data_IF_031535355714
#
_entry.id   IF_031535355714
#
_cell.length_a   1.000
_cell.length_b   1.000
_cell.length_c   1.000
_cell.angle_alpha   90.00
_cell.angle_beta   90.00
_cell.angle_gamma   90.00
#
_symmetry.space_group_name_H-M   'P 1'
#
loop_
_entity.id
_entity.type
_entity.pdbx_description
1 polymer ?
#
# COMPACT_ATOMS: atom_id res chain seq x y z
N UNK A 1 -10.15 20.15 -7.83
CA UNK A 1 -9.75 20.12 -6.12
C UNK A 1 -7.94 19.87 -6.41
N UNK A 2 -7.66 18.94 -6.63
CA UNK A 2 -6.35 19.03 -6.73
C UNK A 2 -4.88 19.67 -7.46
N UNK A 3 -5.44 20.60 -7.99
CA UNK A 3 -5.11 21.71 -9.04
C UNK A 3 -5.50 22.91 -9.09
N UNK A 4 -5.63 23.08 -8.03
CA UNK A 4 -6.68 25.20 -7.33
C UNK A 4 -5.70 25.86 -6.81
N UNK A 5 -4.39 26.38 -7.51
CA UNK A 5 -3.97 27.67 -6.91
C UNK A 5 -4.68 28.09 -5.65
N UNK A 6 -5.49 28.14 -5.33
CA UNK A 6 -6.60 29.35 -4.74
C UNK A 6 -7.16 28.19 -3.43
N UNK A 7 -7.24 26.89 -3.79
CA UNK A 7 -7.14 25.98 -2.37
C UNK A 7 -6.29 25.35 -1.67
N UNK A 8 -4.75 25.79 -2.32
CA UNK A 8 -3.62 25.76 -1.53
C UNK A 8 -3.27 26.96 -0.96
N UNK A 9 -3.52 27.98 -1.45
CA UNK A 9 -3.19 29.26 -1.10
C UNK A 9 -3.76 29.60 0.62
N UNK A 10 -5.13 29.25 0.04
CA UNK A 10 -6.21 28.90 1.27
C UNK A 10 -5.43 28.54 2.77
N UNK A 11 -5.28 27.27 2.42
CA UNK A 11 -4.71 26.02 3.38
C UNK A 11 -3.60 26.71 4.10
N UNK A 12 -2.76 27.43 3.24
CA UNK A 12 -1.10 27.46 4.19
C UNK A 12 -1.45 28.93 4.63
N UNK A 13 -2.75 29.91 4.37
CA UNK A 13 -2.42 31.34 4.43
C UNK A 13 -1.91 31.30 6.17
N UNK A 14 -2.51 30.79 6.81
CA UNK A 14 -2.40 31.21 8.55
C UNK A 14 -0.86 30.73 8.51
N UNK A 15 0.31 29.71 7.79
CA UNK A 15 1.70 29.67 7.89
C UNK A 15 2.39 30.69 7.45
N UNK A 16 2.67 31.45 8.65
CA UNK A 16 3.75 32.32 8.48
C UNK A 16 5.26 32.38 8.45
N UNK A 17 5.84 32.47 7.72
CA UNK A 17 7.28 31.99 7.59
C UNK A 17 8.05 33.36 7.55
N UNK A 18 8.21 34.05 8.92
CA UNK A 18 9.45 35.10 8.71
C UNK A 18 10.71 35.01 9.07
N UNK A 19 11.49 33.80 9.30
CA UNK A 19 13.15 33.75 9.65
C UNK A 19 13.39 32.63 8.90
N UNK A 20 15.25 33.01 8.56
CA UNK A 20 15.87 32.40 7.95
C UNK A 20 16.20 31.21 9.05
N UNK A 21 15.79 31.14 9.98
CA UNK A 21 16.40 30.33 11.66
C UNK A 21 15.36 29.19 11.55
N UNK A 22 16.46 28.25 11.21
CA UNK A 22 15.70 26.69 10.70
C UNK A 22 14.41 26.24 12.33
N UNK A 23 14.78 26.63 13.11
CA UNK A 23 14.54 26.20 14.72
C UNK A 23 13.04 26.75 14.25
N UNK A 24 12.83 27.92 14.06
CA UNK A 24 11.56 29.30 13.96
C UNK A 24 10.52 28.40 13.21
N UNK A 25 11.41 28.24 11.93
CA UNK A 25 10.50 27.69 10.91
C UNK A 25 9.91 26.27 11.31
N UNK A 26 10.55 25.63 11.62
CA UNK A 26 10.03 24.33 12.47
C UNK A 26 8.87 24.14 13.78
N UNK A 27 9.44 24.88 14.20
CA UNK A 27 8.49 25.38 14.98
C UNK A 27 6.97 26.15 14.95
N UNK A 28 7.57 26.54 13.96
CA UNK A 28 5.75 27.54 13.49
C UNK A 28 4.98 25.93 12.47
N UNK A 29 5.96 25.34 11.21
CA UNK A 29 5.35 24.75 11.15
C UNK A 29 4.72 23.72 11.94
N UNK A 30 5.23 23.05 12.81
CA UNK A 30 4.18 22.11 13.86
C UNK A 30 3.40 22.71 14.44
N UNK A 31 3.45 24.23 14.87
CA UNK A 31 2.43 24.90 15.08
C UNK A 31 1.62 24.81 14.39
N UNK A 32 1.23 25.28 12.88
CA UNK A 32 0.00 25.25 12.07
C UNK A 32 -0.43 23.86 12.05
N UNK A 33 0.40 22.76 12.08
CA UNK A 33 0.42 21.06 11.63
C UNK A 33 -0.69 20.63 13.11
N UNK A 34 -0.56 21.20 13.87
CA UNK A 34 -1.66 21.10 15.38
C UNK A 34 -2.98 21.77 15.27
N UNK A 35 -2.82 22.89 15.20
CA UNK A 35 -3.63 24.04 14.90
C UNK A 35 -4.90 23.44 13.55
N UNK A 36 -4.37 23.09 12.66
CA UNK A 36 -5.16 22.93 11.41
C UNK A 36 -5.89 21.41 11.97
N UNK A 37 -5.28 20.73 12.55
CA UNK A 37 -5.84 19.57 13.02
C UNK A 37 -7.18 19.49 13.91
N UNK A 38 -6.49 20.20 15.50
CA UNK A 38 -7.50 21.20 16.17
C UNK A 38 -9.26 21.39 15.40
N UNK A 39 -8.97 22.18 14.54
CA UNK A 39 -9.70 22.99 13.64
C UNK A 39 -10.75 21.66 13.15
N UNK A 40 -10.24 20.91 12.88
CA UNK A 40 -10.85 19.53 12.04
C UNK A 40 -11.83 18.94 12.94
N UNK A 41 -11.69 18.81 14.46
CA UNK A 41 -12.24 18.14 15.55
C UNK A 41 -13.52 18.32 15.76
N UNK A 42 -13.97 19.56 15.38
CA UNK A 42 -15.68 20.44 15.55
C UNK A 42 -16.41 20.16 14.40
N UNK A 43 -15.37 19.50 13.04
CA UNK A 43 -15.97 19.85 11.42
C UNK A 43 -16.10 18.64 11.32
N UNK A 44 -17.20 18.28 10.54
CA UNK A 44 -17.72 17.21 10.03
C UNK A 44 -16.65 16.38 9.22
N UNK A 45 -16.15 15.19 9.13
CA UNK A 45 -15.49 14.39 8.40
C UNK A 45 -15.60 14.54 6.64
N UNK A 46 -14.81 15.36 6.16
CA UNK A 46 -14.77 15.46 4.78
C UNK A 46 -14.22 14.57 4.07
N UNK A 47 -14.68 12.95 3.41
CA UNK A 47 -14.30 11.92 2.82
C UNK A 47 -13.40 11.98 1.66
N UNK A 48 -13.69 13.65 0.89
CA UNK A 48 -12.77 14.02 -0.03
C UNK A 48 -11.55 14.75 0.24
N UNK A 49 -11.38 15.02 1.45
CA UNK A 49 -10.54 15.89 1.82
C UNK A 49 -8.74 15.47 1.30
N UNK A 50 -8.08 16.49 0.66
CA UNK A 50 -6.63 16.10 0.10
C UNK A 50 -6.14 16.12 1.29
N UNK A 51 -6.02 17.08 2.14
CA UNK A 51 -4.86 17.03 2.72
C UNK A 51 -4.37 15.95 3.86
N UNK A 52 -5.56 14.81 4.04
CA UNK A 52 -5.34 13.22 4.66
C UNK A 52 -4.82 12.48 3.66
N UNK A 53 -4.70 13.00 2.37
CA UNK A 53 -4.05 12.70 1.46
C UNK A 53 -2.70 13.25 0.62
N UNK A 54 -2.38 14.43 1.04
CA UNK A 54 -1.39 15.34 1.11
C UNK A 54 0.19 14.83 0.26
N UNK A 55 0.21 13.32 1.40
CA UNK A 55 1.41 13.03 1.51
C UNK A 55 1.47 12.05 0.34
N UNK A 56 1.18 12.40 -0.49
CA UNK A 56 1.81 11.84 -2.14
C UNK A 56 3.02 11.79 -2.81
N UNK A 57 4.34 12.26 -2.11
CA UNK A 57 5.81 12.80 -2.86
C UNK A 57 6.06 11.77 -1.99
N UNK A 58 5.54 10.90 -2.42
CA UNK A 58 6.07 9.27 -1.77
C UNK A 58 6.52 7.73 -3.16
N UNK A 59 7.45 7.34 -3.01
CA UNK A 59 7.20 6.03 -3.64
C UNK A 59 6.48 4.88 -2.79
N UNK A 60 5.76 4.67 -2.46
CA UNK A 60 4.60 3.77 -1.73
C UNK A 60 3.08 3.58 -2.52
N UNK A 61 2.16 2.93 -1.48
CA UNK A 61 0.13 2.72 -1.93
C UNK A 61 0.55 3.12 -0.58
N UNK A 62 -1.19 2.61 -0.75
CA UNK A 62 -1.65 2.68 0.68
C UNK A 62 -3.29 2.08 0.76
N UNK A 63 -3.67 1.18 1.64
CA UNK A 63 -5.72 1.56 1.92
C UNK A 63 -5.76 2.44 2.80
N UNK A 64 -6.55 3.58 2.74
CA UNK A 64 -7.29 3.97 3.85
C UNK A 64 -8.27 3.05 4.69
N UNK A 65 -8.31 2.86 5.65
CA UNK A 65 -9.77 1.85 6.26
C UNK A 65 -10.88 2.54 6.03
N UNK A 66 -11.15 3.82 6.83
CA UNK A 66 -11.81 5.23 7.42
C UNK A 66 -12.63 5.79 6.06
N UNK A 67 -11.66 5.81 4.70
CA UNK A 67 -12.22 6.09 3.66
C UNK A 67 -12.95 5.15 2.91
N UNK A 68 -12.26 3.56 2.78
CA UNK A 68 -12.52 2.99 1.88
C UNK A 68 -11.97 3.25 1.37
N UNK A 69 -10.36 3.51 0.91
CA UNK A 69 -10.11 4.11 -0.27
C UNK A 69 -8.17 3.89 -0.57
N UNK A 70 -7.78 3.05 -2.20
CA UNK A 70 -7.19 3.05 -2.17
C UNK A 70 -6.33 4.02 -2.70
N UNK A 71 -4.99 4.57 -2.40
CA UNK A 71 -4.41 5.80 -3.09
C UNK A 71 -2.86 4.95 -3.56
N UNK A 72 -2.88 5.80 -5.17
CA UNK A 72 -1.64 5.37 -5.70
C UNK A 72 -1.21 6.70 -5.92
N UNK A 73 -0.11 7.28 -5.01
CA UNK A 73 0.44 8.33 -5.67
C UNK A 73 1.32 8.37 -6.96
N UNK A 74 1.46 9.04 -7.67
CA UNK A 74 1.91 8.84 -8.99
C UNK A 74 3.91 8.91 -8.96
N UNK A 75 4.27 8.97 -7.94
CA UNK A 75 5.85 8.42 -7.58
C UNK A 75 5.84 6.54 -7.76
N UNK A 76 4.74 6.21 -7.33
CA UNK A 76 5.27 4.74 -7.32
C UNK A 76 4.65 4.05 -9.23
N UNK A 77 4.12 4.80 -9.89
CA UNK A 77 3.73 4.57 -11.19
C UNK A 77 4.97 4.79 -12.10
N UNK A 78 6.27 4.25 -11.67
CA UNK A 78 7.63 4.44 -12.49
C UNK A 78 8.03 3.01 -12.45
N UNK A 79 9.26 2.95 -13.57
CA UNK A 79 10.73 2.23 -13.10
C UNK A 79 9.84 0.66 -13.02
N UNK A 80 10.31 -0.42 -11.81
CA UNK A 80 9.77 -1.50 -11.94
C UNK A 80 8.29 -1.90 -11.29
N UNK A 81 7.45 -0.72 -11.13
CA UNK A 81 6.10 -1.04 -10.59
C UNK A 81 5.31 -0.81 -12.30
N UNK A 82 5.67 -0.02 -12.95
CA UNK A 82 5.01 0.47 -13.83
C UNK A 82 5.81 1.35 -15.23
N UNK A 83 5.41 1.16 -16.14
CA UNK A 83 6.04 1.48 -17.77
C UNK A 83 4.57 1.27 -18.79
N UNK A 84 4.41 2.17 -19.41
CA UNK A 84 3.33 2.27 -20.74
C UNK A 84 4.00 1.36 -22.34
N UNK A 85 5.19 1.52 -22.03
CA UNK A 85 6.42 1.09 -23.19
C UNK A 85 6.81 -0.59 -22.84
N UNK A 86 6.47 -0.95 -21.54
CA UNK A 86 6.81 -2.47 -21.34
C UNK A 86 6.11 -3.63 -21.62
N UNK A 87 6.07 -5.02 -21.39
CA UNK A 87 4.58 -5.97 -21.69
C UNK A 87 4.10 -5.89 -20.55
N UNK A 88 3.06 -6.10 -20.56
CA UNK A 88 2.03 -6.45 -19.54
C UNK A 88 2.05 -7.63 -18.64
N UNK A 89 3.06 -8.73 -18.63
CA UNK A 89 3.20 -9.36 -17.51
C UNK A 89 3.70 -8.87 -16.80
N UNK A 90 4.53 -7.89 -17.10
CA UNK A 90 5.46 -7.26 -15.89
C UNK A 90 4.74 -5.96 -15.34
N UNK A 91 3.58 -5.39 -16.19
CA UNK A 91 3.04 -4.51 -15.08
C UNK A 91 1.86 -4.75 -14.12
N UNK A 92 1.64 -6.23 -14.77
CA UNK A 92 0.57 -6.77 -13.70
C UNK A 92 1.71 -7.61 -12.84
N UNK A 93 2.87 -7.89 -12.86
CA UNK A 93 3.28 -8.24 -11.98
C UNK A 93 3.70 -7.27 -11.32
N UNK A 94 4.04 -5.78 -11.55
CA UNK A 94 4.37 -4.87 -10.87
C UNK A 94 3.26 -3.67 -9.98
N UNK A 95 2.88 -3.26 -10.76
CA UNK A 95 1.85 -2.14 -10.18
C UNK A 95 0.33 -3.08 -9.86
N UNK A 96 0.13 -3.76 -10.85
CA UNK A 96 -1.14 -4.69 -10.85
C UNK A 96 -1.02 -5.26 -9.79
N UNK A 97 -0.08 -5.87 -9.10
CA UNK A 97 0.42 -6.86 -7.88
C UNK A 97 0.42 -5.75 -6.65
N UNK A 98 0.70 -4.30 -6.41
CA UNK A 98 0.92 -3.80 -5.33
C UNK A 98 -1.08 -2.74 -5.50
N UNK A 99 -1.77 -2.73 -6.32
CA UNK A 99 -2.83 -2.57 -6.19
C UNK A 99 -3.81 -3.26 -5.67
N UNK A 100 -3.52 -4.89 -6.01
CA UNK A 100 -4.24 -5.97 -5.98
C UNK A 100 -4.53 -6.10 -4.12
N UNK A 101 -2.84 -6.07 -3.60
CA UNK A 101 -2.51 -6.07 -2.48
C UNK A 101 -2.97 -4.67 -1.56
N UNK A 102 -3.22 -3.81 -1.89
CA UNK A 102 -4.09 -2.66 -1.37
C UNK A 102 -5.64 -2.96 -1.52
N UNK A 103 -5.94 -3.48 -2.08
CA UNK A 103 -7.28 -3.70 -2.27
C UNK A 103 -7.88 -5.17 -1.31
N UNK A 104 -6.64 -5.85 -1.31
CA UNK A 104 -6.74 -7.03 0.53
C UNK A 104 -6.75 -6.38 1.03
N UNK A 105 -6.07 -5.00 1.28
CA UNK A 105 -6.33 -4.65 3.32
C UNK A 105 -7.82 -4.44 3.39
N UNK A 106 -8.79 -4.07 2.44
CA UNK A 106 -10.08 -3.68 2.89
C UNK A 106 -11.02 -5.15 3.65
N UNK A 107 -9.90 -6.24 3.31
CA UNK A 107 -10.20 -7.68 4.01
C UNK A 107 -9.32 -8.03 4.81
N UNK A 108 -8.19 -7.64 5.25
CA UNK A 108 -7.17 -8.21 6.17
C UNK A 108 -7.40 -8.85 7.63
N UNK A 109 -6.54 -9.34 8.07
CA UNK A 109 -6.88 -8.90 9.76
C UNK A 109 -7.61 -7.45 10.44
N UNK A 110 -7.30 -6.69 9.87
CA UNK A 110 -8.30 -5.43 10.41
C UNK A 110 -9.33 -4.49 9.45
N UNK A 111 -8.88 -4.52 8.26
CA UNK A 111 -9.74 -3.76 6.94
C UNK A 111 -11.38 -4.32 7.38
N UNK A 112 -11.06 -6.05 7.37
CA UNK A 112 -12.72 -7.37 7.89
C UNK A 112 -13.40 -6.05 8.52
N UNK A 113 -13.25 -5.76 9.52
CA UNK A 113 -13.61 -4.81 10.62
C UNK A 113 -14.25 -3.69 10.36
N UNK A 114 -14.18 -3.41 9.17
CA UNK A 114 -14.58 -1.77 8.90
C UNK A 114 -15.54 -2.36 7.79
N UNK A 115 -16.64 -1.72 7.63
CA UNK A 115 -17.81 -1.65 6.56
C UNK A 115 -17.49 -0.66 5.54
N UNK A 116 -18.37 -0.84 4.13
CA UNK A 116 -17.93 0.00 2.93
C UNK A 116 -17.87 1.55 2.94
N UNK A 117 -18.12 1.95 4.77
CA UNK A 117 -18.13 3.50 4.54
C UNK A 117 -16.79 3.90 5.78
N UNK A 118 -16.29 2.65 6.09
CA UNK A 118 -15.74 2.81 6.97
C UNK A 118 -15.44 2.56 8.65
N UNK A 119 -16.81 2.49 8.67
CA UNK A 119 -17.02 2.11 10.29
C UNK A 119 -17.05 0.68 10.95
N UNK A 120 -16.39 0.76 11.86
CA UNK A 120 -16.22 -0.44 12.97
C UNK A 120 -17.29 -1.45 13.02
N UNK A 121 -17.59 -2.12 12.28
CA UNK A 121 -18.83 -3.32 12.45
C UNK A 121 -18.71 -4.62 12.47
N UNK A 122 -18.97 -5.79 13.06
CA UNK A 122 -19.21 -6.81 12.82
C UNK A 122 -19.97 -7.48 11.70
N UNK A 123 -19.51 -7.20 10.52
CA UNK A 123 -20.38 -7.23 9.03
C UNK A 123 -20.60 -8.60 8.58
N UNK A 124 -19.56 -9.37 9.05
CA UNK A 124 -19.42 -11.22 8.95
C UNK A 124 -20.54 -11.81 9.35
N UNK A 125 -21.16 -12.97 8.76
CA UNK A 125 -21.83 -14.21 9.68
C UNK A 125 -20.85 -14.59 10.58
N UNK A 126 -20.98 -15.16 11.54
CA UNK A 126 -20.27 -15.45 12.29
C UNK A 126 -18.88 -16.99 11.62
N UNK A 127 -19.68 -18.10 10.87
CA UNK A 127 -19.38 -18.77 9.66
C UNK A 127 -18.11 -18.43 9.47
N UNK A 128 -18.33 -17.32 8.54
CA UNK A 128 -17.01 -16.69 7.75
C UNK A 128 -16.25 -16.09 8.61
N UNK A 129 -16.20 -15.75 9.51
CA UNK A 129 -15.44 -15.50 10.44
C UNK A 129 -14.32 -16.31 10.73
N UNK A 130 -15.01 -17.46 11.71
CA UNK A 130 -14.52 -18.65 11.71
C UNK A 130 -13.54 -19.00 10.90
N UNK A 131 -14.03 -19.08 9.31
CA UNK A 131 -13.28 -19.70 8.04
C UNK A 131 -12.11 -19.22 7.99
N UNK A 132 -12.47 -17.46 8.09
CA UNK A 132 -11.20 -16.63 8.19
C UNK A 132 -10.03 -16.83 8.94
N UNK A 133 -10.56 -17.05 10.38
CA UNK A 133 -8.97 -17.41 11.40
C UNK A 133 -8.96 -18.16 11.27
N UNK A 134 -9.23 -19.50 10.61
CA UNK A 134 -8.81 -20.55 10.85
C UNK A 134 -7.46 -20.32 9.61
N UNK A 135 -8.09 -19.94 8.11
CA UNK A 135 -7.01 -19.42 6.75
C UNK A 135 -6.18 -18.41 7.27
N UNK A 136 -5.89 -17.30 8.34
CA UNK A 136 -5.11 -16.81 8.77
C UNK A 136 -4.23 -17.20 9.44
N UNK A 137 -4.64 -18.52 10.50
CA UNK A 137 -3.80 -19.10 11.07
C UNK A 137 -2.85 -19.62 10.30
N UNK A 138 -2.93 -20.72 9.10
CA UNK A 138 -2.42 -21.21 8.66
C UNK A 138 -1.40 -20.01 7.62
N UNK A 139 -1.07 -18.85 7.37
CA UNK A 139 -0.35 -17.53 6.91
C UNK A 139 0.14 -17.29 8.21
N UNK A 140 0.03 -17.26 9.56
CA UNK A 140 0.73 -17.15 11.02
C UNK A 140 1.62 -18.11 10.86
N UNK A 141 1.08 -18.93 11.17
CA UNK A 141 2.15 -20.32 10.80
C UNK A 141 3.00 -20.59 10.29
N UNK A 142 2.90 -20.14 8.96
CA UNK A 142 4.06 -20.43 8.22
C UNK A 142 4.96 -18.84 8.44
N UNK A 143 4.78 -17.90 8.33
CA UNK A 143 5.54 -16.76 8.66
C UNK A 143 6.12 -16.98 10.12
N UNK A 144 5.66 -17.25 10.77
CA UNK A 144 6.33 -17.34 12.33
C UNK A 144 7.21 -18.80 12.23
N UNK A 145 7.43 -19.87 11.11
CA UNK A 145 8.70 -20.62 10.62
C UNK A 145 9.81 -20.30 9.90
N UNK A 146 9.36 -18.74 9.38
CA UNK A 146 10.50 -18.25 8.69
C UNK A 146 11.97 -17.58 9.64
N UNK A 147 12.97 -18.07 9.41
CA UNK A 147 14.04 -18.08 10.22
C UNK A 147 14.85 -16.75 9.18
N UNK A 148 15.15 -15.67 9.94
CA UNK A 148 16.12 -14.86 9.29
C UNK A 148 17.90 -15.18 10.07
N UNK A 149 18.18 -15.99 8.98
CA UNK A 149 19.60 -16.26 9.83
C UNK A 149 20.81 -15.34 10.13
N UNK A 150 20.56 -14.09 9.61
CA UNK A 150 21.64 -13.11 9.88
C UNK A 150 21.26 -12.77 11.36
N UNK A 151 20.04 -12.78 11.67
CA UNK A 151 19.86 -12.37 12.61
C UNK A 151 19.38 -13.20 13.98
N UNK A 152 19.55 -14.41 13.66
CA UNK A 152 19.05 -16.03 14.71
C UNK A 152 17.50 -15.85 15.15
N UNK A 153 16.64 -14.98 14.63
CA UNK A 153 15.38 -14.67 14.67
C UNK A 153 14.08 -15.55 13.76
N UNK A 154 13.24 -15.63 14.60
CA UNK A 154 12.11 -15.97 13.13
C UNK A 154 10.80 -14.62 13.58
N UNK A 155 10.36 -14.80 12.34
CA UNK A 155 9.15 -13.47 12.20
C UNK A 155 8.50 -13.91 12.70
N UNK A 156 7.80 -13.11 13.45
CA UNK A 156 6.66 -13.05 14.29
C UNK A 156 5.22 -12.74 13.18
N UNK A 157 4.78 -13.77 12.57
CA UNK A 157 3.57 -14.31 11.48
C UNK A 157 2.58 -13.40 11.88
N UNK A 158 2.35 -13.18 13.53
CA UNK A 158 1.09 -12.76 13.85
C UNK A 158 1.09 -11.28 13.96
N UNK A 159 2.55 -10.49 14.23
CA UNK A 159 2.37 -8.98 13.83
C UNK A 159 2.44 -8.87 12.39
N UNK A 160 2.87 -9.50 11.55
CA UNK A 160 3.29 -9.72 9.95
C UNK A 160 2.07 -9.81 9.05
N UNK A 161 0.51 -10.59 9.87
CA UNK A 161 -0.06 -11.20 9.16
C UNK A 161 -0.78 -10.27 8.02
N UNK A 162 -1.22 -9.10 8.72
CA UNK A 162 -2.33 -8.38 7.64
C UNK A 162 -1.30 -8.08 5.96
N UNK A 163 0.19 -7.85 6.09
CA UNK A 163 0.55 -7.92 4.80
C UNK A 163 1.04 -9.02 4.23
N UNK A 164 1.24 -10.07 5.14
CA UNK A 164 1.13 -11.36 4.71
C UNK A 164 0.08 -12.09 3.92
N UNK A 165 -1.52 -11.40 4.39
CA UNK A 165 -2.18 -11.54 3.59
C UNK A 165 -2.61 -10.57 2.55
N UNK A 166 -2.19 -9.54 2.20
CA UNK A 166 -2.23 -8.83 1.25
C UNK A 166 -1.42 -9.31 0.37
N UNK A 167 -0.32 -9.44 0.53
CA UNK A 167 0.60 -10.20 -0.48
C UNK A 167 -0.02 -11.21 -1.26
N UNK A 168 -0.08 -12.46 -0.42
CA UNK A 168 -0.72 -13.72 -0.69
C UNK A 168 -1.83 -13.16 -1.92
N UNK A 169 -2.90 -12.86 -0.81
CA UNK A 169 -4.03 -11.96 -2.07
C UNK A 169 -3.89 -11.22 -3.28
N UNK A 170 -3.26 -10.24 -2.95
CA UNK A 170 -2.89 -9.48 -4.03
C UNK A 170 -2.17 -10.24 -5.55
N UNK A 171 -1.05 -10.92 -5.03
CA UNK A 171 -0.36 -11.66 -6.17
C UNK A 171 -1.43 -13.13 -6.74
N UNK A 172 -2.03 -13.16 -6.02
CA UNK A 172 -3.05 -14.16 -6.56
C UNK A 172 -4.06 -13.62 -7.48
N UNK A 173 -4.62 -12.04 -7.32
CA UNK A 173 -5.46 -11.70 -7.83
C UNK A 173 -5.03 -11.00 -8.98
N UNK A 174 -3.45 -10.62 -9.11
CA UNK A 174 -2.98 -9.56 -9.99
C UNK A 174 -2.51 -10.88 -11.41
N UNK A 175 -2.23 -12.12 -11.05
CA UNK A 175 -1.93 -12.96 -11.82
C UNK A 175 -3.13 -13.82 -12.52
N UNK A 176 -4.40 -14.18 -11.65
CA UNK A 176 -5.73 -14.27 -12.36
C UNK A 176 -6.38 -12.85 -13.35
N UNK A 177 -5.94 -11.45 -12.79
CA UNK A 177 -6.04 -10.27 -14.17
C UNK A 177 -5.68 -10.86 -15.43
N UNK A 178 -4.01 -10.70 -15.00
CA UNK A 178 -3.15 -10.73 -16.12
C UNK A 178 -3.59 -11.99 -16.88
N UNK A 179 -3.76 -13.01 -16.51
CA UNK A 179 -4.53 -14.34 -17.35
C UNK A 179 -5.56 -13.79 -18.25
N UNK A 180 -6.86 -12.81 -17.18
CA UNK A 180 -7.47 -12.94 -18.16
C UNK A 180 -7.72 -11.68 -19.14
N UNK A 181 -6.22 -10.99 -18.76
CA UNK A 181 -6.27 -10.54 -19.94
C UNK A 181 -5.71 -10.71 -21.23
N UNK A 182 -4.79 -12.02 -21.04
CA UNK A 182 -4.28 -12.87 -21.98
C UNK A 182 -5.62 -13.22 -23.10
N UNK A 183 -6.53 -13.59 -21.75
CA UNK A 183 -7.61 -14.65 -22.57
C UNK A 183 -8.43 -13.90 -23.55
N UNK A 184 -8.32 -11.93 -23.45
CA UNK A 184 -9.14 -11.19 -24.25
C UNK A 184 -8.58 -10.36 -25.36
N UNK A 185 -7.02 -10.16 -25.28
CA UNK A 185 -5.84 -9.75 -25.85
C UNK A 185 -5.40 -10.70 -26.87
N UNK A 186 -5.11 -11.73 -26.45
CA UNK A 186 -4.02 -12.88 -27.00
C UNK A 186 -2.67 -12.55 -26.06
N UNK A 187 -1.83 -13.32 -26.35
CA UNK A 187 -0.15 -13.42 -25.86
C UNK A 187 0.63 -12.23 -26.28
N UNK A 188 1.54 -11.73 -25.64
CA UNK A 188 2.31 -10.60 -25.66
C UNK A 188 3.65 -11.11 -26.49
N UNK A 189 4.41 -10.15 -26.84
CA UNK A 189 5.74 -10.66 -27.38
C UNK A 189 7.01 -10.79 -26.41
N UNK A 190 7.49 -11.41 -25.92
CA UNK A 190 8.31 -12.25 -25.14
C UNK A 190 9.54 -11.03 -25.28
N UNK A 191 10.26 -11.10 -23.87
CA UNK A 191 11.34 -10.06 -24.13
C UNK A 191 12.81 -10.77 -24.94
N UNK A 192 13.27 -9.92 -25.63
CA UNK A 192 14.42 -10.64 -26.47
C UNK A 192 15.62 -11.33 -25.58
N UNK A 193 16.15 -12.46 -25.69
CA UNK A 193 17.40 -12.34 -24.89
C UNK A 193 17.22 -13.67 -23.47
N UNK A 194 15.75 -13.49 -23.27
CA UNK A 194 15.49 -14.32 -21.77
C UNK A 194 14.78 -15.65 -22.34
N UNK A 195 14.56 -16.28 -22.07
CA UNK A 195 14.03 -17.64 -22.14
C UNK A 195 13.12 -18.39 -21.20
N UNK A 196 12.16 -16.89 -20.81
CA UNK A 196 10.99 -17.25 -19.89
C UNK A 196 9.35 -16.94 -21.04
N UNK A 197 8.80 -17.89 -20.27
CA UNK A 197 7.17 -17.65 -20.83
C UNK A 197 6.92 -16.13 -20.29
N UNK A 198 6.11 -15.66 -20.77
CA UNK A 198 4.76 -14.48 -20.43
C UNK A 198 4.35 -15.04 -19.13
N UNK A 199 4.27 -16.25 -18.90
CA UNK A 199 3.70 -16.10 -16.95
C UNK A 199 4.60 -16.30 -16.52
N UNK A 200 5.92 -17.09 -16.68
CA UNK A 200 6.94 -16.91 -15.85
C UNK A 200 7.62 -15.32 -15.57
N UNK A 201 7.65 -14.61 -16.62
CA UNK A 201 8.43 -12.94 -16.89
C UNK A 201 7.38 -12.55 -15.30
N UNK A 202 6.06 -12.69 -15.75
CA UNK A 202 4.67 -12.35 -14.24
C UNK A 202 5.86 -12.48 -12.93
N UNK A 203 6.04 -13.63 -12.68
CA UNK A 203 6.60 -13.78 -11.74
C UNK A 203 7.74 -13.43 -11.18
N UNK A 204 8.88 -13.20 -12.10
CA UNK A 204 9.89 -13.01 -11.66
C UNK A 204 10.27 -10.88 -11.76
N UNK A 205 8.84 -10.46 -12.56
CA UNK A 205 8.84 -9.15 -12.59
C UNK A 205 8.55 -8.90 -11.30
N UNK A 206 7.56 -9.40 -10.61
CA UNK A 206 6.79 -9.60 -9.23
C UNK A 206 7.66 -9.61 -7.80
N UNK A 207 9.10 -10.64 -7.94
CA UNK A 207 9.95 -10.43 -7.63
C UNK A 207 11.02 -9.42 -7.47
N UNK A 208 10.92 -9.35 -8.49
CA UNK A 208 12.17 -7.69 -8.82
C UNK A 208 11.62 -6.94 -7.83
N UNK A 209 10.06 -6.47 -7.57
CA UNK A 209 9.74 -5.56 -6.92
C UNK A 209 10.58 -5.31 -5.15
N UNK A 210 10.62 -6.47 -5.17
CA UNK A 210 10.91 -7.11 -3.32
C UNK A 210 12.40 -7.32 -3.88
N UNK A 211 13.68 -6.85 -4.64
CA UNK A 211 14.77 -6.67 -4.56
C UNK A 211 14.80 -5.50 -3.53
N UNK A 212 15.66 -6.18 -2.44
CA UNK A 212 16.58 -5.22 -1.55
C UNK A 212 17.24 -6.12 -0.32
N UNK A 213 18.35 -5.39 0.25
CA UNK A 213 18.71 -5.44 1.28
C UNK A 213 18.95 -5.16 2.42
N UNK A 214 19.14 -5.35 3.55
CA UNK A 214 19.30 -4.33 4.64
C UNK A 214 20.03 -4.62 5.36
N UNK A 215 20.72 -3.69 5.88
CA UNK A 215 21.75 -4.24 6.90
C UNK A 215 21.19 -4.48 8.14
N UNK A 216 21.74 -5.56 8.93
CA UNK A 216 21.06 -5.82 10.42
C UNK A 216 21.49 -4.84 11.11
N UNK A 217 20.05 -3.70 11.60
CA UNK A 217 20.26 -2.90 13.10
C UNK A 217 20.14 -4.18 14.14
N UNK A 218 21.02 -4.69 14.78
CA UNK A 218 20.83 -4.86 16.19
C UNK A 218 21.08 -3.75 16.84
N UNK A 219 19.47 -3.76 17.25
CA UNK A 219 18.91 -2.97 18.58
C UNK A 219 19.61 -3.42 19.88
N UNK A 220 20.38 -3.17 20.76
CA UNK A 220 21.55 -3.52 21.72
C UNK A 220 19.99 -2.76 22.40
N UNK A 221 19.10 -3.22 23.26
CA UNK A 221 18.22 -3.04 24.26
C UNK A 221 19.49 -2.99 25.22
#
# INVERSE_FOLDING_TARGET
EFLSDETLEDFYKELHLESDNFLKIRLSTKRFDYESVAKRLVLPVNQTDWVKSGKLANVNAYYNVLSNRIILPAPILQGVFFGDDRPWYMNYGGIGFIIAHEIIHGFDNDGRQHDKFGNLEDWWAPSTKAKFLTKSQCIIDQYGNHSVPELGLNLDGFMTQGENIADNGGIKIAYLAYNEWIRRNGRERLLPGLNYTDRQLFWISAANVWCTKTEPVIEMM
#
